data_IF_500968835835
#
_entry.id   IF_500968835835
#
_cell.length_a   1.000
_cell.length_b   1.000
_cell.length_c   1.000
_cell.angle_alpha   90.00
_cell.angle_beta   90.00
_cell.angle_gamma   90.00
#
_symmetry.space_group_name_H-M   'P 1'
#
loop_
_entity.id
_entity.type
_entity.pdbx_description
1 polymer ?
#
# COMPACT_ATOMS: atom_id res chain seq x y z
N UNK A 1 -15.86 9.62 61.44
CA UNK A 1 -14.37 9.31 60.93
C UNK A 1 -14.57 8.59 59.33
N UNK A 2 -14.50 9.35 58.61
CA UNK A 2 -13.29 10.05 57.65
C UNK A 2 -12.35 9.07 56.68
N UNK A 3 -12.86 9.53 55.47
CA UNK A 3 -12.29 8.83 54.09
C UNK A 3 -12.77 9.46 53.08
N UNK A 4 -12.64 10.47 52.78
CA UNK A 4 -13.12 11.08 51.08
C UNK A 4 -11.82 10.22 49.99
N UNK A 5 -12.53 10.64 48.91
CA UNK A 5 -11.94 9.75 47.57
C UNK A 5 -10.69 10.83 47.17
N UNK A 6 -9.49 10.60 46.99
CA UNK A 6 -8.08 10.90 46.76
C UNK A 6 -8.40 11.89 45.46
N UNK A 7 -8.21 13.10 45.07
CA UNK A 7 -8.39 13.91 43.71
C UNK A 7 -7.43 13.16 43.48
N UNK A 8 -7.01 13.10 42.13
CA UNK A 8 -6.32 13.02 41.06
C UNK A 8 -5.49 14.34 40.49
N UNK A 9 -4.67 14.61 41.44
CA UNK A 9 -3.88 15.89 41.42
C UNK A 9 -3.14 15.62 40.05
N UNK A 10 -3.25 16.30 38.64
CA UNK A 10 -2.57 15.98 37.27
C UNK A 10 -1.52 16.96 37.82
N UNK A 11 -0.47 16.27 37.30
CA UNK A 11 1.06 16.32 37.52
C UNK A 11 1.15 18.08 36.80
N UNK A 12 1.52 19.23 37.31
CA UNK A 12 1.97 20.10 35.99
C UNK A 12 2.69 19.89 35.53
N UNK A 13 3.76 18.86 35.87
CA UNK A 13 4.95 18.68 34.80
C UNK A 13 4.32 17.70 34.15
N UNK A 14 3.75 16.70 34.25
CA UNK A 14 2.93 16.02 33.09
C UNK A 14 2.51 16.65 31.91
N UNK A 15 1.35 17.61 32.09
CA UNK A 15 1.00 19.02 31.36
C UNK A 15 1.53 19.62 30.59
N UNK A 16 2.46 19.84 31.12
CA UNK A 16 3.69 20.68 30.43
C UNK A 16 4.53 20.30 29.37
N UNK A 17 5.03 19.01 29.86
CA UNK A 17 5.71 18.03 29.06
C UNK A 17 4.55 17.22 27.85
N UNK A 18 3.28 17.07 28.11
CA UNK A 18 2.47 16.84 26.72
C UNK A 18 2.42 18.00 26.08
N UNK A 19 2.12 19.43 26.42
CA UNK A 19 2.07 20.58 25.70
C UNK A 19 3.32 20.84 24.80
N UNK A 20 4.78 20.77 25.32
CA UNK A 20 5.93 20.31 24.59
C UNK A 20 5.68 19.40 23.38
N UNK A 21 5.33 18.23 23.64
CA UNK A 21 5.31 17.67 22.76
C UNK A 21 4.32 17.44 21.42
N UNK A 22 3.21 18.08 21.70
CA UNK A 22 1.99 18.51 21.05
C UNK A 22 2.67 19.73 20.40
N UNK A 23 3.26 20.58 20.62
CA UNK A 23 4.15 21.40 19.74
C UNK A 23 5.73 20.93 19.05
N UNK A 24 5.90 20.00 19.64
CA UNK A 24 6.75 19.25 18.28
C UNK A 24 6.13 18.53 17.08
N UNK A 25 5.38 17.68 17.69
CA UNK A 25 4.27 17.22 16.62
C UNK A 25 3.71 17.82 15.50
N UNK A 26 3.28 19.20 16.21
CA UNK A 26 2.88 20.27 15.34
C UNK A 26 3.86 20.63 14.33
N UNK A 27 4.99 21.26 15.37
CA UNK A 27 6.25 21.62 13.94
C UNK A 27 6.88 20.74 13.33
N UNK A 28 7.03 19.42 13.61
CA UNK A 28 7.55 18.23 12.72
C UNK A 28 6.58 18.29 11.44
N UNK A 29 5.16 18.52 11.80
CA UNK A 29 4.27 17.81 11.01
C UNK A 29 4.28 19.41 9.60
N UNK A 30 4.47 20.57 10.34
CA UNK A 30 4.14 21.57 9.36
C UNK A 30 5.78 22.14 8.74
N UNK A 31 6.83 21.06 8.91
CA UNK A 31 8.31 20.63 8.49
C UNK A 31 7.96 19.60 7.29
N UNK A 32 7.02 18.93 7.49
CA UNK A 32 6.92 17.84 6.60
C UNK A 32 5.80 18.34 4.96
N UNK A 33 5.28 18.78 5.64
CA UNK A 33 3.81 19.93 4.86
C UNK A 33 4.83 20.73 3.81
N UNK A 34 5.53 21.36 4.54
CA UNK A 34 6.33 22.60 3.84
C UNK A 34 7.06 21.85 2.21
N UNK A 35 7.65 19.98 2.79
CA UNK A 35 8.57 19.90 1.92
C UNK A 35 8.07 19.27 0.96
N UNK A 36 6.91 18.67 1.38
CA UNK A 36 5.89 17.72 0.28
C UNK A 36 6.01 18.86 -0.68
N UNK A 37 5.51 20.05 -0.15
CA UNK A 37 5.14 21.37 -1.50
C UNK A 37 6.42 21.70 -1.93
N UNK A 38 7.33 21.76 -1.53
CA UNK A 38 8.61 21.84 -2.23
C UNK A 38 9.33 20.28 -3.57
N UNK A 39 8.96 19.02 -2.97
CA UNK A 39 8.85 18.03 -3.68
C UNK A 39 8.13 18.18 -5.09
N UNK A 40 6.34 18.41 -4.09
CA UNK A 40 5.67 19.04 -5.96
C UNK A 40 6.00 19.96 -6.67
N UNK A 41 6.65 21.03 -6.27
CA UNK A 41 6.78 22.34 -6.90
C UNK A 41 8.39 21.81 -7.89
N UNK A 42 9.50 21.31 -7.41
CA UNK A 42 10.68 21.13 -7.53
C UNK A 42 11.35 20.22 -7.64
N UNK A 43 10.57 19.07 -7.30
CA UNK A 43 11.29 17.42 -7.00
C UNK A 43 12.27 17.08 -6.14
N UNK A 44 12.53 16.04 -5.97
CA UNK A 44 13.15 15.58 -4.57
C UNK A 44 14.44 15.69 -4.99
N UNK A 45 15.33 16.20 -5.77
CA UNK A 45 16.67 16.78 -5.88
C UNK A 45 17.02 18.19 -5.46
N UNK A 46 15.85 18.62 -5.43
CA UNK A 46 16.13 20.06 -5.01
C UNK A 46 15.57 20.72 -3.84
N UNK A 47 15.09 19.64 -3.14
CA UNK A 47 14.63 19.49 -1.70
C UNK A 47 15.71 20.65 -0.37
N UNK A 48 15.44 21.50 0.15
CA UNK A 48 16.60 22.24 0.90
C UNK A 48 15.71 22.62 2.18
N UNK A 49 16.20 22.01 3.22
CA UNK A 49 16.22 22.11 4.57
C UNK A 49 16.05 23.71 4.81
N UNK A 50 16.80 24.72 4.16
CA UNK A 50 17.03 26.09 4.10
C UNK A 50 16.35 26.78 3.43
N UNK A 51 15.41 26.27 2.40
CA UNK A 51 14.19 27.13 1.51
C UNK A 51 13.01 26.86 2.77
N UNK A 52 13.04 25.31 3.11
CA UNK A 52 11.73 25.09 4.17
C UNK A 52 11.67 26.14 5.66
N UNK A 53 12.72 26.04 6.09
CA UNK A 53 13.03 27.09 7.18
C UNK A 53 12.65 28.36 6.65
N UNK A 54 12.91 29.11 5.82
CA UNK A 54 12.87 30.25 5.25
C UNK A 54 11.44 30.53 5.06
N UNK A 55 10.14 29.31 4.32
CA UNK A 55 8.94 29.69 3.87
C UNK A 55 8.53 29.66 5.74
N UNK A 56 8.34 28.62 6.32
CA UNK A 56 7.91 28.78 8.06
C UNK A 56 8.51 29.58 8.62
N UNK A 57 9.01 30.53 8.63
CA UNK A 57 9.61 31.48 9.13
C UNK A 57 10.70 31.15 10.61
N UNK A 58 11.22 29.87 9.73
CA UNK A 58 11.94 29.59 11.22
C UNK A 58 13.68 30.14 10.85
N UNK A 59 14.60 30.39 11.81
CA UNK A 59 15.65 29.58 11.77
C UNK A 59 16.25 28.52 11.28
N UNK A 60 17.33 28.81 10.47
CA UNK A 60 17.85 27.25 9.72
C UNK A 60 18.59 26.14 11.05
N UNK A 61 18.82 27.16 11.92
CA UNK A 61 19.73 25.95 13.14
C UNK A 61 18.83 25.13 14.20
N UNK A 62 17.25 25.63 14.03
CA UNK A 62 16.05 25.23 14.96
C UNK A 62 15.46 24.33 13.64
N UNK A 63 15.54 24.47 12.58
CA UNK A 63 15.12 23.25 12.06
C UNK A 63 16.26 21.63 11.66
N UNK A 64 17.01 22.15 11.99
CA UNK A 64 18.40 21.17 12.32
C UNK A 64 18.14 20.47 13.09
N UNK A 65 17.31 20.72 14.70
CA UNK A 65 17.07 20.19 15.93
C UNK A 65 15.62 18.88 15.50
N UNK A 66 15.28 19.03 14.15
CA UNK A 66 14.11 18.36 14.00
C UNK A 66 14.57 17.11 12.67
N UNK A 67 15.50 17.46 11.75
CA UNK A 67 15.95 17.15 10.66
C UNK A 67 17.54 17.44 10.88
N UNK A 68 17.91 16.63 11.26
CA UNK A 68 19.73 16.62 11.30
C UNK A 68 20.41 16.86 9.91
N UNK A 69 19.45 16.16 8.66
CA UNK A 69 19.89 16.16 7.32
C UNK A 69 18.90 16.57 6.55
N UNK A 70 18.90 16.45 5.24
CA UNK A 70 18.28 16.30 4.16
C UNK A 70 17.87 15.21 3.67
N UNK A 71 18.66 14.36 4.42
CA UNK A 71 17.78 12.55 4.20
C UNK A 71 17.26 12.27 4.95
N UNK A 72 17.11 12.66 6.13
CA UNK A 72 16.67 12.59 7.37
C UNK A 72 15.13 12.95 7.09
N UNK A 73 15.02 14.12 6.30
CA UNK A 73 13.78 14.81 5.95
C UNK A 73 13.27 13.72 4.93
N UNK A 74 13.98 13.21 4.22
CA UNK A 74 13.40 12.57 2.84
C UNK A 74 12.76 10.95 3.32
N UNK A 75 13.75 10.37 4.26
CA UNK A 75 13.09 9.51 4.82
C UNK A 75 12.16 9.40 5.74
N UNK A 76 11.94 10.55 6.62
CA UNK A 76 10.82 10.74 7.24
C UNK A 76 9.56 10.53 6.07
N UNK A 77 9.61 11.89 5.12
CA UNK A 77 8.13 11.44 4.11
C UNK A 77 8.44 10.23 3.04
N UNK A 78 9.24 9.71 3.11
CA UNK A 78 8.74 8.25 2.71
C UNK A 78 8.50 7.04 3.47
N UNK A 79 8.82 7.21 4.64
CA UNK A 79 8.03 6.93 5.55
C UNK A 79 6.35 6.98 5.78
N UNK A 80 6.18 8.01 5.68
CA UNK A 80 4.95 8.73 5.66
C UNK A 80 3.99 8.43 4.72
N UNK A 81 4.52 8.14 3.12
CA UNK A 81 4.11 7.77 2.31
C UNK A 81 3.86 6.71 2.50
N UNK A 82 4.46 5.69 2.60
CA UNK A 82 4.62 4.42 2.67
C UNK A 82 3.44 3.80 4.04
N UNK A 83 3.75 4.56 4.95
CA UNK A 83 2.57 4.20 6.03
C UNK A 83 1.09 4.76 5.62
N UNK A 84 0.64 6.13 4.57
CA UNK A 84 -0.52 6.70 4.08
C UNK A 84 -0.89 5.90 3.40
N UNK A 85 -0.19 4.83 2.17
CA UNK A 85 -0.62 4.42 1.51
C UNK A 85 -1.19 2.75 2.15
N UNK A 86 0.00 2.46 2.79
CA UNK A 86 -0.40 1.31 4.03
C UNK A 86 -1.61 1.14 4.72
N UNK A 87 -1.99 2.02 5.28
CA UNK A 87 -3.37 2.46 5.67
C UNK A 87 -4.53 2.47 4.85
N UNK A 88 -4.23 3.08 3.84
CA UNK A 88 -5.15 3.05 2.53
C UNK A 88 -5.95 1.33 2.49
N UNK A 89 -4.66 0.57 2.09
CA UNK A 89 -4.48 -0.68 2.01
C UNK A 89 -5.25 -1.56 2.91
N UNK A 90 -5.08 -1.15 4.35
CA UNK A 90 -5.21 -1.68 5.21
C UNK A 90 -7.16 -1.64 5.67
N UNK A 91 -7.40 -0.45 5.56
CA UNK A 91 -8.30 -0.42 5.82
C UNK A 91 -9.73 -0.78 4.64
N UNK A 92 -9.15 -0.41 3.06
CA UNK A 92 -9.79 -1.69 2.74
C UNK A 92 -10.01 -2.59 2.33
N UNK A 93 -8.88 -3.72 2.92
CA UNK A 93 -9.33 -4.88 3.43
C UNK A 93 -10.58 -5.33 4.66
N UNK A 94 -10.21 -4.06 5.71
CA UNK A 94 -10.91 -4.00 6.52
C UNK A 94 -12.70 -3.94 6.01
N UNK A 95 -12.91 -2.74 5.34
CA UNK A 95 -14.49 -2.74 4.80
C UNK A 95 -14.69 -3.71 4.44
N UNK A 96 -14.19 -4.73 3.54
CA UNK A 96 -14.76 -5.82 2.97
C UNK A 96 -14.96 -6.71 3.31
N UNK A 97 -15.08 -6.67 5.01
CA UNK A 97 -15.77 -7.67 5.66
C UNK A 97 -14.81 -8.56 6.63
N UNK A 98 -13.64 -8.05 6.37
CA UNK A 98 -12.13 -8.67 6.86
C UNK A 98 -12.17 -10.23 6.31
N UNK A 99 -11.44 -11.05 7.23
CA UNK A 99 -10.71 -12.12 7.02
C UNK A 99 -11.93 -13.08 6.49
N UNK A 100 -13.62 -12.81 6.90
CA UNK A 100 -14.64 -13.48 6.30
C UNK A 100 -15.27 -13.18 4.70
N UNK A 101 -14.74 -12.16 4.14
CA UNK A 101 -15.26 -11.38 2.82
C UNK A 101 -14.65 -12.13 1.74
N UNK A 102 -15.51 -12.32 0.64
CA UNK A 102 -14.52 -13.07 -0.58
C UNK A 102 -13.59 -12.18 -1.10
N UNK A 103 -12.45 -12.86 -1.04
CA UNK A 103 -11.09 -12.78 -1.32
C UNK A 103 -10.56 -12.17 -2.66
N UNK A 104 -11.37 -12.62 -4.12
CA UNK A 104 -10.88 -11.61 -4.82
C UNK A 104 -11.72 -10.15 -4.89
N UNK A 105 -13.24 -9.71 -4.08
CA UNK A 105 -13.56 -8.62 -3.78
C UNK A 105 -11.95 -7.93 -2.70
N UNK A 106 -11.97 -9.13 -1.85
CA UNK A 106 -11.19 -8.06 -0.96
C UNK A 106 -9.47 -7.49 -1.90
N UNK A 107 -9.49 -8.48 -2.37
CA UNK A 107 -8.25 -8.34 -3.32
C UNK A 107 -8.16 -6.67 -4.20
N UNK A 108 -9.45 -6.60 -5.06
CA UNK A 108 -9.21 -5.20 -5.87
C UNK A 108 -9.78 -4.71 -4.90
N UNK A 109 -10.77 -4.29 -3.96
CA UNK A 109 -10.59 -3.36 -3.45
C UNK A 109 -9.62 -2.81 -2.80
N UNK A 110 -8.28 -3.33 -2.25
CA UNK A 110 -7.04 -3.44 -1.93
C UNK A 110 -6.22 -2.33 -2.44
N UNK A 111 -6.16 -3.05 -4.23
CA UNK A 111 -5.70 -2.65 -5.04
C UNK A 111 -6.25 -1.07 -5.56
N UNK A 112 -7.28 -1.24 -5.87
CA UNK A 112 -8.45 0.01 -6.01
C UNK A 112 -7.71 1.43 -4.84
N UNK A 113 -8.00 0.58 -3.65
CA UNK A 113 -7.68 1.99 -2.57
C UNK A 113 -6.33 2.61 -2.90
N UNK A 114 -5.22 1.60 -3.27
CA UNK A 114 -3.72 1.51 -3.28
C UNK A 114 -3.69 3.01 -4.79
N UNK A 115 -4.52 2.49 -5.66
CA UNK A 115 -4.68 3.02 -7.04
C UNK A 115 -5.42 4.84 -6.90
N UNK A 116 -6.12 5.19 -6.26
CA UNK A 116 -7.08 6.20 -5.67
C UNK A 116 -6.10 7.23 -4.51
N UNK A 117 -5.00 6.59 -3.90
CA UNK A 117 -4.05 7.12 -2.69
C UNK A 117 -2.86 8.23 -3.93
N UNK A 118 -2.75 6.94 -4.40
CA UNK A 118 -1.52 7.05 -6.05
C UNK A 118 -1.84 8.62 -6.74
N UNK A 119 -3.38 8.50 -6.85
CA UNK A 119 -4.15 10.13 -8.19
C UNK A 119 -3.90 10.89 -7.06
N UNK A 120 -4.72 10.67 -5.52
CA UNK A 120 -4.73 11.86 -4.82
C UNK A 120 -3.16 12.30 -4.47
N UNK A 121 -2.51 11.40 -4.64
CA UNK A 121 -0.77 12.10 -3.93
C UNK A 121 -0.25 11.28 -5.05
N UNK A 122 0.06 12.67 -6.03
CA UNK A 122 0.90 11.58 -6.97
C UNK A 122 2.64 12.31 -6.57
N UNK A 123 2.53 12.91 -5.88
CA UNK A 123 3.84 13.66 -5.72
C UNK A 123 5.05 12.62 -5.05
N UNK A 124 3.93 12.22 -3.89
CA UNK A 124 4.16 11.22 -2.81
C UNK A 124 4.58 10.06 -3.09
N UNK A 125 3.36 9.05 -4.25
CA UNK A 125 3.72 8.01 -5.07
C UNK A 125 5.22 8.42 -5.86
N UNK A 126 5.42 9.25 -6.42
CA UNK A 126 6.66 9.80 -7.25
C UNK A 126 8.29 9.16 -6.32
N UNK A 127 7.92 10.07 -4.62
CA UNK A 127 9.15 9.62 -3.94
C UNK A 127 8.93 8.06 -3.90
N UNK A 128 8.33 7.18 -3.65
CA UNK A 128 8.29 6.11 -3.32
C UNK A 128 8.33 5.33 -4.19
N UNK A 129 7.74 5.41 -5.86
CA UNK A 129 7.80 4.45 -7.28
C UNK A 129 8.46 5.18 -8.39
N UNK A 130 8.50 6.24 -8.20
CA UNK A 130 8.98 6.95 -9.51
C UNK A 130 10.72 6.99 -9.64
N UNK A 131 11.46 7.91 -9.76
CA UNK A 131 12.68 7.96 -9.96
C UNK A 131 13.48 7.99 -8.47
N UNK A 132 14.87 6.97 -8.63
CA UNK A 132 14.96 7.43 -7.06
C UNK A 132 16.56 8.83 -7.11
N UNK A 133 15.97 8.75 -6.18
CA UNK A 133 16.57 10.37 -5.82
C UNK A 133 17.53 10.41 -5.95
N UNK A 134 19.15 11.46 -6.42
CA UNK A 134 20.32 11.56 -6.76
C UNK A 134 20.75 11.42 -5.34
N UNK A 135 21.94 10.65 -5.09
CA UNK A 135 22.82 10.72 -3.98
C UNK A 135 22.00 10.34 -2.51
N UNK A 136 20.83 9.65 -2.61
CA UNK A 136 20.33 9.25 -1.06
C UNK A 136 20.22 7.68 -1.17
N UNK A 137 19.95 6.97 0.09
CA UNK A 137 20.22 6.00 0.24
C UNK A 137 19.33 5.77 1.33
N UNK A 138 17.88 4.99 0.65
CA UNK A 138 17.43 4.60 2.01
C UNK A 138 17.46 3.77 3.57
N UNK A 139 17.15 4.75 4.30
CA UNK A 139 17.90 3.71 5.71
C UNK A 139 17.00 2.77 6.02
N UNK A 140 17.14 1.09 6.36
CA UNK A 140 16.54 0.22 6.90
C UNK A 140 14.98 0.46 7.37
N UNK A 141 14.98 1.19 8.33
CA UNK A 141 13.65 1.76 9.09
C UNK A 141 13.13 1.72 7.73
N UNK A 142 12.69 2.56 6.03
CA UNK A 142 11.77 2.84 5.46
C UNK A 142 11.43 0.91 5.11
N UNK A 143 12.10 0.17 5.41
CA UNK A 143 12.15 -1.74 4.94
C UNK A 143 10.59 -2.30 5.52
N UNK A 144 9.96 -1.70 6.91
CA UNK A 144 8.62 -1.89 7.59
C UNK A 144 7.72 -1.91 7.05
N UNK A 145 7.68 0.04 6.44
CA UNK A 145 6.08 0.88 6.16
C UNK A 145 6.85 0.05 4.32
N UNK A 146 7.53 -0.01 3.55
CA UNK A 146 7.26 -0.14 2.63
C UNK A 146 7.11 -1.69 1.89
N UNK A 147 6.30 -2.44 3.24
CA UNK A 147 6.18 -3.77 3.22
C UNK A 147 4.48 -4.25 3.46
N UNK A 148 3.66 -2.75 3.87
CA UNK A 148 2.62 -2.80 4.04
C UNK A 148 1.83 -3.41 3.41
N UNK A 149 1.48 -2.57 2.28
CA UNK A 149 0.68 -3.14 1.13
C UNK A 149 1.04 -4.14 0.60
N UNK A 150 2.28 -5.15 0.75
CA UNK A 150 2.58 -6.06 0.12
C UNK A 150 2.23 -7.33 1.41
N UNK A 151 2.17 -7.14 2.87
CA UNK A 151 1.61 -7.99 3.73
C UNK A 151 0.42 -7.85 3.66
N UNK A 152 -0.34 -7.17 3.34
CA UNK A 152 -1.71 -7.16 2.75
C UNK A 152 -2.36 -8.21 1.72
N UNK A 153 -1.80 -7.81 0.72
CA UNK A 153 -2.26 -8.48 -0.32
C UNK A 153 -1.74 -9.97 -0.49
N UNK A 154 -0.61 -10.38 0.21
CA UNK A 154 -0.04 -11.44 0.97
C UNK A 154 -1.06 -11.83 2.19
N UNK A 155 -2.05 -11.37 2.71
CA UNK A 155 -3.20 -11.72 4.10
C UNK A 155 -4.12 -12.20 3.40
N UNK A 156 -4.23 -11.12 2.11
CA UNK A 156 -5.95 -11.76 1.47
C UNK A 156 -5.72 -13.15 0.71
N UNK A 157 -4.42 -13.23 -0.18
CA UNK A 157 -4.23 -14.95 -0.19
C UNK A 157 -3.84 -16.01 0.41
N UNK A 158 -3.36 -15.72 1.89
CA UNK A 158 -3.09 -16.50 2.62
C UNK A 158 -4.34 -17.14 3.48
N UNK A 159 -5.80 -16.34 3.33
CA UNK A 159 -6.98 -16.48 4.06
C UNK A 159 -7.51 -17.04 2.99
N UNK A 160 -7.28 -16.91 1.38
CA UNK A 160 -7.64 -17.89 0.40
C UNK A 160 -7.42 -19.33 0.82
N UNK A 161 -5.92 -19.24 0.71
CA UNK A 161 -5.65 -20.46 1.08
C UNK A 161 -5.77 -21.74 1.83
N UNK A 162 -6.10 -20.93 2.90
CA UNK A 162 -6.80 -21.82 4.27
C UNK A 162 -8.35 -21.94 3.99
N UNK A 163 -8.74 -21.31 3.43
CA UNK A 163 -9.94 -21.67 2.98
C UNK A 163 -11.01 -22.26 1.83
N UNK A 164 -9.60 -23.01 1.21
CA UNK A 164 -9.94 -23.63 -0.02
C UNK A 164 -10.70 -22.51 -1.49
N UNK A 165 -10.08 -21.02 -0.98
CA UNK A 165 -10.50 -19.73 -2.18
C UNK A 165 -9.52 -19.82 -2.89
N UNK A 166 -7.88 -21.15 -3.13
CA UNK A 166 -7.20 -20.74 -4.10
C UNK A 166 -6.72 -21.88 -4.69
N UNK A 167 -6.87 -21.64 -6.04
CA UNK A 167 -6.06 -22.61 -7.15
C UNK A 167 -4.38 -22.18 -7.34
N UNK A 168 -3.66 -23.59 -7.20
CA UNK A 168 -2.17 -22.98 -7.19
C UNK A 168 -2.13 -23.16 -8.44
N UNK A 169 -1.57 -22.03 -8.99
CA UNK A 169 -1.02 -21.67 -10.06
C UNK A 169 0.03 -22.44 -10.80
N UNK A 170 -0.01 -22.63 -12.39
CA UNK A 170 1.16 -23.85 -13.11
C UNK A 170 2.46 -23.06 -12.48
N UNK A 171 3.61 -24.03 -11.97
CA UNK A 171 4.93 -23.20 -11.35
C UNK A 171 6.06 -23.63 -12.98
N UNK A 172 6.40 -22.74 -13.42
CA UNK A 172 7.34 -22.75 -14.28
C UNK A 172 8.73 -23.26 -13.89
N UNK A 173 9.27 -24.59 -14.54
CA UNK A 173 10.00 -25.79 -13.89
C UNK A 173 11.90 -24.69 -13.52
N UNK A 174 11.76 -23.58 -14.43
CA UNK A 174 13.29 -22.85 -14.16
C UNK A 174 13.15 -21.60 -12.66
N UNK A 175 11.67 -21.59 -12.33
CA UNK A 175 11.80 -20.84 -11.22
C UNK A 175 11.21 -21.38 -9.73
N UNK A 176 11.45 -22.65 -10.05
CA UNK A 176 10.98 -23.73 -8.64
C UNK A 176 11.75 -23.57 -7.48
N UNK A 177 13.30 -23.25 -7.69
CA UNK A 177 14.23 -23.02 -6.51
C UNK A 177 14.28 -21.45 -6.45
N UNK A 178 13.93 -20.67 -7.10
CA UNK A 178 14.02 -18.90 -6.71
C UNK A 178 12.29 -19.24 -5.80
N UNK A 179 11.59 -19.49 -6.90
CA UNK A 179 10.20 -19.62 -5.87
C UNK A 179 10.05 -20.10 -4.49
N UNK A 180 10.99 -21.24 -4.53
CA UNK A 180 11.06 -21.31 -2.61
C UNK A 180 11.74 -20.97 -1.99
N UNK A 181 13.22 -19.78 -2.64
CA UNK A 181 13.49 -18.92 -1.68
C UNK A 181 12.80 -17.86 -1.32
N UNK A 182 11.88 -17.55 -2.42
CA UNK A 182 10.89 -16.23 -2.40
C UNK A 182 9.73 -16.84 -1.23
N UNK A 183 9.40 -17.57 -1.38
CA UNK A 183 8.02 -18.59 -0.36
C UNK A 183 9.14 -18.48 1.19
N UNK A 184 10.02 -18.86 1.36
CA UNK A 184 10.78 -18.95 3.02
C UNK A 184 10.89 -17.64 3.56
N UNK A 185 11.61 -16.24 2.55
CA UNK A 185 11.42 -15.49 2.66
C UNK A 185 9.89 -14.23 3.49
N UNK A 186 9.07 -14.61 2.01
CA UNK A 186 8.08 -13.81 2.42
C UNK A 186 6.49 -14.29 2.46
N UNK A 187 6.31 -15.69 2.81
CA UNK A 187 4.86 -16.48 3.28
C UNK A 187 5.35 -17.64 3.28
N UNK A 188 6.17 -18.26 4.31
CA UNK A 188 6.75 -20.02 4.26
C UNK A 188 5.29 -20.69 4.54
N UNK A 189 3.81 -20.24 4.40
CA UNK A 189 2.75 -20.93 4.66
C UNK A 189 2.40 -21.03 3.28
N UNK A 190 2.74 -20.25 2.33
CA UNK A 190 1.90 -20.18 1.16
C UNK A 190 2.46 -21.21 -0.05
N UNK A 191 2.06 -22.03 -1.10
CA UNK A 191 2.95 -22.67 -2.11
C UNK A 191 3.45 -21.87 -2.84
N UNK A 192 4.97 -21.99 -3.14
CA UNK A 192 6.17 -21.70 -4.18
C UNK A 192 6.01 -20.62 -5.09
N UNK A 193 4.85 -21.58 -6.14
CA UNK A 193 3.92 -21.21 -7.22
C UNK A 193 3.25 -19.60 -7.07
N UNK A 194 2.46 -19.74 -5.73
CA UNK A 194 1.75 -18.92 -5.42
C UNK A 194 2.84 -17.20 -5.52
N UNK A 195 3.75 -17.55 -5.19
CA UNK A 195 4.64 -16.45 -4.00
C UNK A 195 5.14 -15.91 -5.27
N UNK A 196 5.43 -16.81 -6.26
CA UNK A 196 6.08 -16.10 -7.89
C UNK A 196 5.20 -15.64 -8.88
N UNK A 197 3.75 -15.61 -8.44
CA UNK A 197 2.94 -15.46 -8.94
C UNK A 197 2.18 -13.85 -8.11
N UNK A 198 2.45 -14.11 -7.23
CA UNK A 198 2.25 -12.80 -6.09
C UNK A 198 2.85 -11.29 -6.17
N UNK A 199 4.29 -12.17 -6.28
CA UNK A 199 5.64 -11.17 -6.83
C UNK A 199 5.26 -10.25 -7.79
N UNK A 200 4.71 -11.44 -8.97
CA UNK A 200 4.45 -10.84 -10.47
C UNK A 200 3.72 -10.26 -10.75
N UNK A 201 2.35 -10.17 -9.75
CA UNK A 201 1.20 -9.26 -9.45
C UNK A 201 1.53 -8.02 -8.98
N UNK A 202 2.47 -8.26 -8.12
CA UNK A 202 3.04 -6.84 -7.52
C UNK A 202 3.41 -6.13 -8.33
N UNK A 203 4.48 -6.29 -9.02
CA UNK A 203 5.18 -5.43 -10.55
C UNK A 203 4.18 -4.83 -11.11
N UNK A 204 2.94 -5.58 -11.69
CA UNK A 204 2.08 -5.30 -12.05
C UNK A 204 0.98 -4.40 -11.93
N UNK A 205 0.66 -4.40 -10.65
CA UNK A 205 -0.33 -3.35 -10.24
C UNK A 205 0.20 -1.97 -10.30
N UNK A 206 1.67 -2.25 -9.75
CA UNK A 206 2.70 -0.64 -9.43
C UNK A 206 2.85 -0.27 -10.99
N UNK A 207 3.02 -1.47 -11.95
CA UNK A 207 3.03 -0.75 -13.38
C UNK A 207 2.10 -0.24 -13.66
N UNK A 208 1.14 -0.94 -13.43
CA UNK A 208 -0.15 -0.08 -14.00
C UNK A 208 -0.41 1.28 -13.18
N UNK A 209 -0.59 1.21 -12.40
CA UNK A 209 -0.71 2.59 -11.44
C UNK A 209 0.12 3.72 -12.20
N UNK A 210 1.77 3.47 -12.26
CA UNK A 210 2.74 4.37 -12.64
C UNK A 210 2.54 4.75 -14.38
N UNK A 211 2.24 3.51 -14.77
CA UNK A 211 1.58 3.82 -16.20
C UNK A 211 0.54 5.03 -16.32
N UNK A 212 -0.36 5.21 -15.40
CA UNK A 212 -1.38 6.36 -15.27
C UNK A 212 -1.06 7.09 -14.98
N UNK A 213 -0.50 7.28 -13.77
CA UNK A 213 0.09 8.43 -13.17
C UNK A 213 1.69 9.52 -13.95
N UNK A 214 2.39 8.65 -14.90
CA UNK A 214 3.24 8.84 -15.38
C UNK A 214 2.81 9.29 -16.96
N UNK A 215 1.67 9.32 -17.12
CA UNK A 215 1.17 9.65 -18.60
C UNK A 215 1.40 9.05 -19.60
N UNK A 216 1.79 7.50 -19.42
CA UNK A 216 1.62 6.40 -20.47
C UNK A 216 0.50 6.05 -20.90
N UNK A 217 -0.54 6.30 -20.60
CA UNK A 217 -1.35 6.04 -20.79
C UNK A 217 -2.04 7.17 -21.65
N UNK A 218 -1.92 8.48 -21.57
CA UNK A 218 -2.47 9.31 -22.21
C UNK A 218 -2.51 9.43 -23.73
N UNK A 219 -4.00 9.55 -24.21
CA UNK A 219 -4.47 9.33 -25.48
C UNK A 219 -4.65 7.61 -25.39
N UNK A 220 -4.18 6.87 -25.23
CA UNK A 220 -4.29 5.54 -25.41
C UNK A 220 -5.06 4.55 -24.41
N UNK A 221 -5.65 5.22 -23.48
CA UNK A 221 -6.67 4.88 -22.22
C UNK A 221 -7.52 5.77 -21.95
N UNK A 222 -9.06 5.40 -22.19
CA UNK A 222 -9.89 6.36 -21.84
C UNK A 222 -10.55 6.34 -20.50
N UNK A 223 -11.02 5.20 -20.41
CA UNK A 223 -11.49 4.40 -19.59
C UNK A 223 -10.62 3.67 -18.51
N UNK A 224 -9.57 4.65 -17.56
CA UNK A 224 -8.53 3.86 -16.78
C UNK A 224 -9.30 3.46 -16.00
N UNK A 225 -10.21 3.77 -15.10
CA UNK A 225 -10.66 3.04 -14.20
C UNK A 225 -11.46 1.65 -14.39
N UNK A 226 -11.92 1.57 -15.15
CA UNK A 226 -12.45 0.07 -15.82
C UNK A 226 -11.49 -0.92 -16.20
N UNK A 227 -10.69 -0.28 -16.64
CA UNK A 227 -9.56 -1.00 -17.21
C UNK A 227 -8.38 -1.32 -16.05
N UNK A 228 -7.91 -0.62 -15.00
CA UNK A 228 -7.99 -0.88 -13.72
C UNK A 228 -8.37 -1.88 -13.12
N UNK A 229 -9.98 -2.10 -13.07
CA UNK A 229 -10.31 -3.24 -12.37
C UNK A 229 -10.24 -4.19 -12.65
N UNK A 230 -10.42 -4.29 -14.30
CA UNK A 230 -10.35 -5.34 -15.06
C UNK A 230 -8.99 -5.96 -14.74
N UNK A 231 -7.96 -5.44 -15.29
CA UNK A 231 -6.55 -5.78 -14.75
C UNK A 231 -5.96 -6.44 -13.49
N UNK A 232 -6.70 -5.42 -12.61
CA UNK A 232 -6.47 -6.31 -11.35
C UNK A 232 -7.33 -7.75 -10.85
N UNK A 233 -8.51 -7.01 -11.15
CA UNK A 233 -8.98 -8.57 -11.14
C UNK A 233 -8.45 -9.76 -11.67
N UNK A 234 -7.76 -9.67 -13.18
CA UNK A 234 -7.06 -10.48 -13.93
C UNK A 234 -5.69 -11.15 -13.22
N UNK A 235 -5.13 -9.99 -12.03
CA UNK A 235 -4.22 -10.47 -11.61
C UNK A 235 -4.23 -11.24 -10.12
N UNK A 236 -5.73 -10.88 -9.69
CA UNK A 236 -5.97 -11.94 -8.95
C UNK A 236 -6.09 -13.30 -8.83
N UNK A 237 -6.78 -13.30 -10.48
CA UNK A 237 -6.87 -14.41 -11.09
C UNK A 237 -5.71 -15.54 -11.15
N UNK A 238 -4.86 -14.81 -11.40
CA UNK A 238 -3.32 -15.48 -12.00
C UNK A 238 -2.69 -16.03 -10.79
N UNK A 239 -2.81 -14.94 -9.59
CA UNK A 239 -2.22 -15.61 -8.05
C UNK A 239 -2.94 -16.93 -8.06
N UNK A 240 -4.34 -17.22 -8.17
CA UNK A 240 -4.81 -18.40 -7.60
C UNK A 240 -6.23 -17.86 -7.00
N UNK A 241 -6.72 -16.78 -7.03
CA UNK A 241 -8.17 -16.07 -6.31
C UNK A 241 -9.29 -17.01 -7.04
N UNK A 242 -10.30 -17.74 -6.60
CA UNK A 242 -11.35 -18.14 -7.12
C UNK A 242 -12.17 -17.16 -6.58
N UNK A 243 -12.96 -16.87 -7.74
CA UNK A 243 -14.55 -16.16 -8.16
C UNK A 243 -15.39 -16.77 -7.72
N UNK A 244 -15.36 -17.95 -6.30
CA UNK A 244 -16.99 -18.56 -6.27
C UNK A 244 -17.16 -19.30 -7.43
N UNK A 245 -16.99 -19.36 -8.59
CA UNK A 245 -17.60 -20.16 -9.32
C UNK A 245 -16.42 -21.17 -9.28
N UNK A 246 -17.70 -21.99 -8.53
CA UNK A 246 -17.42 -23.98 -8.81
C UNK A 246 -16.72 -23.99 -10.38
N UNK A 247 -15.66 -24.87 -10.21
CA UNK A 247 -15.24 -25.38 -12.15
C UNK A 247 -16.14 -26.66 -12.62
N UNK A 248 -17.35 -26.83 -12.61
CA UNK A 248 -17.82 -27.48 -12.61
C UNK A 248 -19.36 -27.55 -12.63
N UNK A 249 -20.30 -27.10 -13.29
CA UNK A 249 -22.02 -26.95 -13.26
C UNK A 249 -22.52 -26.17 -14.25
N UNK A 250 -22.36 -26.68 -15.33
CA UNK A 250 -23.37 -26.35 -16.77
C UNK A 250 -23.00 -26.54 -18.15
N UNK A 251 -23.20 -28.51 -17.75
CA UNK A 251 -23.76 -29.01 -19.38
C UNK A 251 -25.00 -29.47 -18.89
N UNK A 252 -26.24 -28.32 -19.26
CA UNK A 252 -27.23 -29.26 -19.06
C UNK A 252 -27.17 -29.75 -20.04
N UNK A 253 -28.39 -31.21 -19.28
CA UNK A 253 -28.78 -32.38 -20.05
C UNK A 253 -30.23 -31.86 -21.17
N UNK A 254 -29.59 -32.02 -22.17
CA UNK A 254 -31.08 -31.56 -23.40
C UNK A 254 -31.88 -32.85 -23.15
N UNK A 255 -33.44 -32.89 -21.80
CA UNK A 255 -33.76 -33.65 -22.23
C UNK A 255 -35.12 -33.47 -22.30
N UNK A 256 -36.03 -33.28 -23.74
CA UNK A 256 -37.16 -33.06 -23.76
C UNK A 256 -37.78 -32.31 -24.30
N UNK A 257 -37.97 -32.62 -25.93
CA UNK A 257 -38.88 -32.22 -26.83
C UNK A 257 -39.55 -33.57 -27.29
N UNK A 258 -40.92 -33.99 -26.66
CA UNK A 258 -41.87 -34.63 -26.99
C UNK A 258 -42.72 -33.62 -28.21
N UNK A 259 -43.41 -34.16 -29.21
CA UNK A 259 -44.21 -33.21 -29.87
C UNK A 259 -44.37 -33.97 -31.05
N UNK A 260 -45.73 -35.44 -31.03
CA UNK A 260 -45.99 -35.93 -32.32
C UNK A 260 -46.75 -34.50 -33.14
N UNK A 261 -47.24 -35.18 -34.69
CA UNK A 261 -48.06 -34.28 -35.33
C UNK A 261 -47.01 -34.93 -36.74
N UNK A 262 -47.33 -35.30 -37.95
CA UNK A 262 -48.54 -35.88 -38.34
C UNK A 262 -48.53 -37.24 -39.12
#
# INVERSE_FOLDING_TARGET
>A
MFGAPIAWQTDPMSTIRGARERARIEVTAAIKDEARRQLAAEGAAKLSLRAVARELGMVSSALYRYFPSRDDLLTALIVDAYDAVGEAAEAARDRTGGPAGPHPGRWLAVACAVREWALAHPHEYALIYGSPVPGYTAPQVTVGPASRVGQVLIGVVRDAHRTEGLAVPPQDPLLRAEGARMAADLADDLPPAVVVALVSAWAQLFGLISFELFGQFTRVVEAREELFRHAVHELGRSVGLLDGRRPGGGAGQVSGAGGARA
#
